data_IF_447343881991
#
_entry.id   IF_447343881991
#
_cell.length_a   1.000
_cell.length_b   1.000
_cell.length_c   1.000
_cell.angle_alpha   90.00
_cell.angle_beta   90.00
_cell.angle_gamma   90.00
#
_symmetry.space_group_name_H-M   'P 1'
#
loop_
_entity.id
_entity.type
_entity.pdbx_description
1 polymer ?
#
# COMPACT_ATOMS: atom_id res chain seq x y z
N UNK A 1 -12.34 -2.77 -22.83
CA UNK A 1 -11.54 -1.98 -22.83
C UNK A 1 -11.36 -2.40 -21.14
N UNK A 2 -10.00 -2.93 -20.80
CA UNK A 2 -9.39 -3.34 -19.59
C UNK A 2 -9.46 -1.94 -17.97
N UNK A 3 -9.74 -2.64 -17.08
CA UNK A 3 -9.90 -1.79 -16.36
C UNK A 3 -8.53 -1.37 -15.71
N UNK A 4 -8.87 -0.09 -14.78
CA UNK A 4 -7.50 0.31 -14.71
C UNK A 4 -7.76 0.62 -12.98
N UNK A 5 -6.61 0.42 -12.12
CA UNK A 5 -6.45 0.38 -10.82
C UNK A 5 -5.85 1.48 -10.46
N UNK A 6 -6.25 2.79 -9.47
CA UNK A 6 -5.44 3.84 -9.17
C UNK A 6 -4.76 3.16 -7.63
N UNK A 7 -3.54 3.83 -7.53
CA UNK A 7 -3.08 3.12 -6.83
C UNK A 7 -2.48 4.47 -5.58
N UNK A 8 -2.72 4.16 -4.25
CA UNK A 8 -1.78 4.84 -3.03
C UNK A 8 -0.95 3.99 -3.02
N UNK A 9 0.26 5.10 -2.67
CA UNK A 9 1.52 4.38 -1.79
C UNK A 9 1.53 5.39 0.23
N UNK A 10 1.74 4.52 0.43
CA UNK A 10 1.03 5.32 1.89
C UNK A 10 2.78 4.27 2.79
N UNK A 11 3.97 5.16 3.09
CA UNK A 11 5.26 5.01 3.86
C UNK A 11 5.42 6.16 4.18
N UNK A 12 6.64 5.86 4.87
CA UNK A 12 7.59 7.41 5.55
C UNK A 12 8.49 7.44 5.42
N UNK A 13 8.81 6.34 4.39
CA UNK A 13 10.67 6.27 3.81
C UNK A 13 10.14 6.73 1.84
N UNK A 14 11.12 7.40 1.68
CA UNK A 14 11.40 7.63 0.12
C UNK A 14 11.88 6.63 -0.71
N UNK A 15 12.56 5.67 -0.51
CA UNK A 15 12.81 4.91 -1.20
C UNK A 15 11.87 3.63 -1.44
N UNK A 16 10.82 3.46 -0.41
CA UNK A 16 9.69 2.75 -0.49
C UNK A 16 8.42 3.26 -2.08
N UNK A 17 8.59 4.68 -1.70
CA UNK A 17 7.37 5.42 -2.99
C UNK A 17 8.19 4.96 -4.56
N UNK A 18 9.79 5.53 -4.43
CA UNK A 18 10.56 5.05 -5.52
C UNK A 18 10.33 4.07 -6.17
N UNK A 19 10.49 2.28 -5.24
CA UNK A 19 10.58 1.50 -5.97
C UNK A 19 9.15 0.93 -6.49
N UNK A 20 8.20 1.28 -5.35
CA UNK A 20 6.68 1.07 -6.00
C UNK A 20 6.39 1.68 -7.24
N UNK A 21 6.46 3.05 -6.91
CA UNK A 21 6.19 3.80 -8.12
C UNK A 21 6.71 3.58 -9.77
N UNK A 22 8.25 2.60 -9.68
CA UNK A 22 8.42 2.33 -10.67
C UNK A 22 8.09 1.07 -11.10
N UNK A 23 7.09 -0.20 -10.39
CA UNK A 23 6.80 -1.66 -10.26
C UNK A 23 5.35 -0.81 -10.89
N UNK A 24 4.43 -0.06 -10.53
CA UNK A 24 3.33 0.05 -11.29
C UNK A 24 3.44 1.15 -12.27
N UNK A 25 4.75 1.49 -12.22
CA UNK A 25 4.99 1.79 -13.87
C UNK A 25 4.98 0.95 -14.96
N UNK A 26 5.59 0.09 -14.81
CA UNK A 26 5.29 -0.91 -15.28
C UNK A 26 4.24 -2.34 -15.72
N UNK A 27 3.23 -1.54 -14.91
CA UNK A 27 2.14 -2.83 -15.16
C UNK A 27 0.80 -1.56 -15.96
N UNK A 28 0.19 -2.24 -17.04
CA UNK A 28 -0.75 -0.99 -17.76
C UNK A 28 -2.09 -0.96 -16.83
N UNK A 29 -2.65 -1.92 -16.25
CA UNK A 29 -3.42 -1.63 -15.18
C UNK A 29 -3.97 -1.19 -14.12
N UNK A 30 -2.22 -0.56 -14.23
CA UNK A 30 -2.26 0.47 -12.76
C UNK A 30 -1.78 1.83 -12.72
N UNK A 31 -2.19 2.43 -12.15
CA UNK A 31 -1.79 4.31 -12.24
C UNK A 31 -1.31 4.64 -11.05
N UNK A 32 -0.42 5.30 -10.68
CA UNK A 32 0.43 5.75 -9.93
C UNK A 32 -0.70 6.88 -9.25
N UNK A 33 -1.37 7.08 -8.06
CA UNK A 33 -2.25 8.10 -7.97
C UNK A 33 -2.05 8.99 -7.04
N UNK A 34 -0.78 8.82 -5.75
CA UNK A 34 -0.42 9.44 -4.54
C UNK A 34 0.46 8.67 -3.78
N UNK A 35 1.11 9.59 -3.39
CA UNK A 35 2.07 9.12 -2.11
C UNK A 35 1.48 10.12 -0.68
N UNK A 36 1.32 8.84 -0.08
CA UNK A 36 1.56 9.63 1.72
C UNK A 36 2.30 9.01 2.69
N UNK A 37 3.24 10.17 3.04
CA UNK A 37 4.65 9.80 3.79
C UNK A 37 4.52 9.65 5.39
N UNK A 38 2.60 9.86 6.12
CA UNK A 38 2.30 9.59 7.33
C UNK A 38 0.88 9.09 7.19
N UNK A 39 0.42 8.53 8.47
CA UNK A 39 -0.58 8.34 8.49
C UNK A 39 -1.81 9.68 8.69
N UNK A 40 -1.54 10.73 8.77
CA UNK A 40 -2.32 11.46 8.54
C UNK A 40 -2.73 12.18 7.25
N UNK A 41 -1.36 12.02 6.83
CA UNK A 41 -1.41 12.75 5.37
C UNK A 41 -2.53 11.15 4.81
N UNK A 42 -2.64 9.99 4.95
CA UNK A 42 -2.81 8.73 4.26
C UNK A 42 -4.30 9.25 4.58
N UNK A 43 -4.95 9.45 5.99
CA UNK A 43 -6.46 9.49 5.98
C UNK A 43 -6.62 10.90 5.21
N UNK A 44 -6.08 11.69 4.99
CA UNK A 44 -6.74 13.06 4.48
C UNK A 44 -6.96 12.80 2.80
N UNK A 45 -6.17 11.75 2.07
CA UNK A 45 -6.04 11.66 1.02
C UNK A 45 -6.98 10.65 0.84
N UNK A 46 -7.44 9.37 1.52
CA UNK A 46 -8.13 8.56 1.41
C UNK A 46 -9.82 8.97 1.49
N UNK A 47 -9.90 10.27 2.28
CA UNK A 47 -11.27 10.69 2.25
C UNK A 47 -11.44 11.99 1.07
N UNK A 48 -10.77 12.34 0.72
CA UNK A 48 -10.60 13.06 -0.09
C UNK A 48 -10.68 12.74 -1.89
N UNK A 49 -9.98 12.18 -2.09
CA UNK A 49 -9.57 11.29 -3.22
C UNK A 49 -10.62 9.19 -3.23
N UNK A 50 -10.44 8.61 -4.24
CA UNK A 50 -10.87 7.59 -4.41
C UNK A 50 -9.56 6.76 -5.06
N UNK A 51 -9.17 5.75 -4.45
CA UNK A 51 -8.39 4.89 -4.97
C UNK A 51 -8.67 3.28 -4.86
N UNK A 52 -8.17 2.62 -5.88
CA UNK A 52 -8.52 1.36 -6.17
C UNK A 52 -7.43 0.44 -4.59
N UNK A 53 -5.93 0.10 -4.94
CA UNK A 53 -5.42 -0.12 -4.40
C UNK A 53 -4.41 0.46 -3.17
N UNK A 54 -4.20 0.86 -1.84
CA UNK A 54 -3.70 0.89 -1.20
C UNK A 54 -1.91 0.23 -0.74
N UNK A 55 -0.69 0.68 -1.12
CA UNK A 55 0.59 -0.33 -0.73
C UNK A 55 0.57 0.45 0.66
N UNK A 56 0.39 -0.36 1.89
CA UNK A 56 0.17 0.35 3.44
C UNK A 56 1.72 -0.05 3.95
N UNK A 57 2.55 0.24 4.41
CA UNK A 57 3.55 0.33 5.16
C UNK A 57 2.90 0.38 6.44
N UNK A 58 3.11 -0.86 7.38
CA UNK A 58 2.58 -1.02 8.51
C UNK A 58 3.81 -0.32 9.37
N UNK A 59 5.20 -0.26 9.64
CA UNK A 59 5.96 0.25 10.43
C UNK A 59 6.37 1.67 10.97
N UNK A 60 5.11 2.44 10.61
CA UNK A 60 5.26 4.01 10.55
C UNK A 60 4.95 4.27 11.87
N UNK A 61 5.65 5.57 12.25
CA UNK A 61 5.42 6.33 13.75
C UNK A 61 4.49 6.80 13.36
N UNK A 62 3.74 7.62 14.90
CA UNK A 62 2.35 7.70 14.60
C UNK A 62 1.27 7.03 14.88
N UNK A 63 1.06 7.21 13.77
CA UNK A 63 -0.13 6.39 12.95
C UNK A 63 0.63 5.17 12.24
N UNK A 64 0.20 3.93 13.01
CA UNK A 64 1.07 2.44 11.72
C UNK A 64 -0.25 2.36 11.03
N UNK A 65 0.48 0.96 10.05
CA UNK A 65 -0.41 0.75 9.26
C UNK A 65 -1.38 0.08 9.23
N UNK A 66 -1.39 -0.71 10.52
CA UNK A 66 -2.27 -1.58 11.35
C UNK A 66 -3.59 -0.45 11.74
N UNK A 67 -2.88 0.12 12.83
CA UNK A 67 -4.11 1.20 13.37
C UNK A 67 -4.43 2.30 12.19
N UNK A 68 -4.02 2.67 10.66
CA UNK A 68 -4.49 3.23 9.93
C UNK A 68 -5.66 2.24 9.01
N UNK A 69 -5.39 0.80 9.21
CA UNK A 69 -6.40 0.29 8.75
C UNK A 69 -8.12 -0.09 9.42
N UNK A 70 -7.60 -0.04 10.88
CA UNK A 70 -8.33 0.08 11.97
C UNK A 70 -9.33 0.97 11.83
N UNK A 71 -8.97 2.09 11.64
CA UNK A 71 -9.16 3.96 11.47
C UNK A 71 -10.30 3.66 9.90
N UNK A 72 -9.74 3.10 8.91
CA UNK A 72 -10.69 3.06 7.68
C UNK A 72 -11.15 1.69 7.24
N UNK A 73 -12.45 1.03 8.05
CA UNK A 73 -12.81 -0.11 7.48
C UNK A 73 -13.24 -0.17 6.08
N UNK A 74 -13.42 1.01 5.33
CA UNK A 74 -14.29 0.88 3.74
C UNK A 74 -12.90 1.37 3.35
N UNK A 75 -11.75 0.63 3.60
CA UNK A 75 -10.58 0.73 2.75
C UNK A 75 -10.62 0.59 1.40
N UNK A 76 -9.84 0.80 0.51
CA UNK A 76 -9.71 0.10 -0.44
C UNK A 76 -8.36 -1.19 -0.50
N UNK A 77 -9.03 -2.03 -1.66
CA UNK A 77 -7.83 -3.15 -1.33
C UNK A 77 -6.65 -3.10 -0.73
N UNK A 78 -5.86 -3.58 0.10
CA UNK A 78 -5.03 -3.48 0.88
C UNK A 78 -3.82 -3.93 0.96
N UNK A 79 -2.35 -3.95 0.18
CA UNK A 79 -1.18 -4.90 0.29
C UNK A 79 -0.08 -4.18 1.10
N UNK A 80 0.04 -5.23 2.28
CA UNK A 80 1.15 -4.34 2.85
C UNK A 80 2.26 -4.67 2.59
N UNK A 81 3.08 -4.09 2.86
CA UNK A 81 4.77 -3.80 2.59
C UNK A 81 5.51 -3.41 4.43
N UNK A 82 6.65 -4.38 4.25
CA UNK A 82 6.96 -4.39 5.61
C UNK A 82 8.68 -4.87 5.49
N UNK A 83 9.31 -5.10 6.40
CA UNK A 83 10.71 -5.28 6.31
C UNK A 83 10.57 -5.93 7.51
N UNK A 84 9.85 -6.59 8.14
CA UNK A 84 9.38 -7.31 9.12
C UNK A 84 8.25 -8.63 8.77
N UNK A 85 9.34 -10.12 8.61
CA UNK A 85 7.99 -11.23 8.60
C UNK A 85 7.15 -11.45 9.56
N UNK A 86 7.73 -10.92 10.97
CA UNK A 86 6.33 -11.47 11.86
C UNK A 86 4.87 -10.10 11.61
N UNK A 87 5.25 -9.01 11.35
CA UNK A 87 4.07 -8.32 11.20
C UNK A 87 3.08 -8.98 9.80
N UNK A 88 3.42 -9.79 8.89
CA UNK A 88 2.58 -10.30 7.79
C UNK A 88 1.69 -11.32 8.56
N UNK A 89 1.52 -11.56 9.71
CA UNK A 89 0.28 -12.55 9.89
C UNK A 89 -0.66 -11.29 10.46
N UNK A 90 -0.02 -10.67 11.51
CA UNK A 90 -0.81 -9.26 12.14
C UNK A 90 -1.85 -9.04 10.89
N UNK A 91 -0.84 -8.32 9.71
CA UNK A 91 -1.88 -7.77 8.31
C UNK A 91 -3.08 -8.76 8.02
N UNK A 92 -2.52 -9.98 7.63
CA UNK A 92 -4.01 -10.71 7.59
C UNK A 92 -5.23 -11.12 8.23
N UNK A 93 -4.78 -10.82 10.32
CA UNK A 93 -5.58 -10.45 10.79
C UNK A 93 -6.69 -9.55 10.35
N UNK A 94 -6.00 -8.38 9.71
CA UNK A 94 -6.90 -7.42 9.18
C UNK A 94 -7.31 -6.82 8.37
N UNK A 95 -7.85 -7.72 7.30
CA UNK A 95 -8.03 -7.95 5.61
C UNK A 95 -7.65 -7.47 4.86
N UNK A 96 -5.93 -7.97 4.95
CA UNK A 96 -5.03 -7.10 3.78
C UNK A 96 -5.24 -8.23 3.20
N UNK A 97 -5.41 -8.11 1.83
CA UNK A 97 -5.62 -9.12 0.77
C UNK A 97 -3.89 -9.79 0.33
N UNK A 98 -2.61 -8.99 0.60
CA UNK A 98 -1.27 -9.21 0.84
C UNK A 98 -0.47 -9.20 1.77
N UNK A 99 0.88 -9.36 2.05
CA UNK A 99 1.69 -8.45 2.00
C UNK A 99 3.46 -8.89 1.16
N UNK A 100 3.88 -7.44 1.17
CA UNK A 100 5.15 -7.53 0.69
C UNK A 100 6.33 -7.42 1.52
N UNK A 101 7.24 -8.47 1.42
CA UNK A 101 8.41 -8.00 2.53
C UNK A 101 9.51 -7.10 1.30
N UNK A 102 10.19 -6.32 2.58
CA UNK A 102 11.15 -4.86 1.83
C UNK A 102 12.54 -5.77 1.63
N UNK A 103 13.06 -5.20 0.64
CA UNK A 103 12.80 -4.62 -0.45
C UNK A 103 12.00 -5.15 -1.54
N UNK A 104 10.88 -4.82 -2.10
CA UNK A 104 9.81 -5.49 -3.14
C UNK A 104 10.75 -5.74 -4.75
N UNK A 105 10.75 -6.76 -4.89
CA UNK A 105 11.49 -7.23 -6.25
C UNK A 105 9.93 -6.95 -7.27
N UNK A 106 10.62 -7.08 -8.34
CA UNK A 106 9.08 -7.07 -9.43
C UNK A 106 8.27 -7.98 -9.22
N UNK A 107 8.89 -8.97 -9.55
CA UNK A 107 8.66 -10.45 -9.25
C UNK A 107 7.07 -10.67 -8.08
N UNK A 108 7.85 -10.12 -7.26
CA UNK A 108 6.27 -10.29 -6.19
C UNK A 108 5.69 -9.44 -6.11
N UNK A 109 5.71 -8.39 -6.37
CA UNK A 109 4.60 -7.04 -7.15
C UNK A 109 3.69 -7.71 -7.81
N UNK A 110 4.44 -8.43 -8.40
CA UNK A 110 3.26 -8.76 -9.58
C UNK A 110 2.36 -9.64 -9.29
N UNK A 111 2.89 -11.12 -8.17
CA UNK A 111 2.23 -11.73 -7.85
C UNK A 111 1.15 -11.26 -6.49
N UNK A 112 1.21 -10.04 -6.14
CA UNK A 112 0.82 -9.81 -5.12
C UNK A 112 -0.86 -8.97 -6.05
N UNK A 113 -0.50 -8.49 -7.04
CA UNK A 113 -1.65 -7.69 -7.83
C UNK A 113 -2.08 -8.32 -8.44
N UNK A 114 -1.86 -9.88 -8.64
CA UNK A 114 -2.75 -10.88 -9.44
C UNK A 114 -3.89 -10.79 -8.82
#
# INVERSE_FOLDING_TARGET
MEPIYRCLIIDDETPAHTALTAHIAKCEELVYSGSAFNGMEALKMLNENSYDIIFLDINMSIISGVELMEMQPNRPLTIITTAYSDFALSAYQNDAIDYLLKPISFEKFLKAIE
#
